data_IF_883852102826
#
_entry.id   IF_883852102826
#
_cell.length_a   1.000
_cell.length_b   1.000
_cell.length_c   1.000
_cell.angle_alpha   90.00
_cell.angle_beta   90.00
_cell.angle_gamma   90.00
#
_symmetry.space_group_name_H-M   'P 1'
#
loop_
_entity.id
_entity.type
_entity.pdbx_description
1 polymer ?
#
# COMPACT_ATOMS: atom_id res chain seq x y z
N UNK A 1 -16.12 -12.56 -21.66
CA UNK A 1 -15.64 -11.96 -21.68
C UNK A 1 -16.11 -10.97 -22.83
N UNK A 2 -16.91 -11.20 -23.99
CA UNK A 2 -17.58 -10.56 -25.20
C UNK A 2 -18.28 -9.65 -24.21
N UNK A 3 -18.89 -9.55 -23.62
CA UNK A 3 -20.06 -8.71 -22.52
C UNK A 3 -19.11 -7.33 -21.85
N UNK A 4 -18.14 -8.08 -21.36
CA UNK A 4 -16.55 -6.94 -20.53
C UNK A 4 -16.48 -6.27 -22.01
N UNK A 5 -16.22 -6.52 -23.06
CA UNK A 5 -15.62 -5.90 -23.95
C UNK A 5 -15.98 -4.46 -24.52
N UNK A 6 -17.69 -4.77 -24.35
CA UNK A 6 -18.47 -3.55 -24.73
C UNK A 6 -18.92 -2.62 -23.86
N UNK A 7 -18.85 -2.93 -22.19
CA UNK A 7 -18.60 -1.82 -21.75
C UNK A 7 -18.07 -0.60 -21.53
N UNK A 8 -18.62 0.19 -20.89
CA UNK A 8 -18.32 1.78 -21.16
C UNK A 8 -16.98 1.76 -19.98
N UNK A 9 -15.98 2.49 -20.05
CA UNK A 9 -15.07 2.69 -18.75
C UNK A 9 -15.93 2.24 -17.60
N UNK A 10 -16.30 3.31 -16.76
CA UNK A 10 -16.99 3.04 -15.82
C UNK A 10 -17.66 1.89 -15.44
N UNK A 11 -18.44 1.01 -16.27
CA UNK A 11 -19.15 0.05 -16.16
C UNK A 11 -17.95 -1.25 -15.97
N UNK A 12 -16.97 -1.62 -16.73
CA UNK A 12 -15.86 -2.28 -17.03
C UNK A 12 -15.18 -2.13 -15.83
N UNK A 13 -14.56 -0.73 -15.28
CA UNK A 13 -13.94 -0.65 -13.88
C UNK A 13 -14.98 -1.32 -12.52
N UNK A 14 -16.40 -0.96 -12.65
CA UNK A 14 -16.93 -1.28 -11.62
C UNK A 14 -17.03 -3.20 -11.37
N UNK A 15 -17.07 -3.71 -13.11
CA UNK A 15 -17.81 -5.02 -13.30
C UNK A 15 -16.12 -5.77 -12.65
N UNK A 16 -15.20 -5.16 -12.66
CA UNK A 16 -13.46 -5.56 -12.59
C UNK A 16 -13.58 -5.49 -11.19
N UNK A 17 -13.84 -4.31 -10.15
CA UNK A 17 -14.28 -4.41 -9.07
C UNK A 17 -14.96 -5.28 -8.45
N UNK A 18 -15.93 -5.44 -8.26
CA UNK A 18 -17.14 -7.09 -7.84
C UNK A 18 -16.02 -7.55 -8.26
N UNK A 19 -15.59 -8.20 -8.84
CA UNK A 19 -14.43 -9.47 -9.20
C UNK A 19 -13.10 -9.14 -8.54
N UNK A 20 -13.36 -8.74 -7.48
CA UNK A 20 -12.03 -8.23 -6.87
C UNK A 20 -10.57 -7.60 -7.70
N UNK A 21 -11.17 -6.91 -8.70
CA UNK A 21 -9.71 -6.36 -9.85
C UNK A 21 -9.90 -4.88 -9.26
N UNK A 22 -8.93 -4.03 -9.04
CA UNK A 22 -8.67 -2.92 -9.04
C UNK A 22 -7.87 -2.32 -10.10
N UNK A 23 -7.81 -1.16 -10.72
CA UNK A 23 -7.21 -0.23 -12.22
C UNK A 23 -6.40 0.88 -11.33
N UNK A 24 -5.00 1.01 -11.99
CA UNK A 24 -4.91 2.44 -11.26
C UNK A 24 -4.05 2.64 -12.53
N UNK A 25 -4.00 4.14 -12.82
CA UNK A 25 -3.29 4.91 -14.35
C UNK A 25 -1.65 5.17 -13.28
N UNK A 26 -0.83 4.60 -14.39
CA UNK A 26 0.86 5.29 -14.04
C UNK A 26 1.19 6.13 -15.66
N UNK A 27 1.90 6.95 -15.25
CA UNK A 27 2.30 7.36 -16.64
C UNK A 27 1.35 7.15 -17.71
N UNK A 28 1.41 6.53 -19.22
CA UNK A 28 0.89 6.28 -20.01
C UNK A 28 0.41 4.76 -19.72
N UNK A 29 -0.01 4.44 -18.64
CA UNK A 29 -0.30 2.99 -19.16
C UNK A 29 -1.30 2.61 -17.81
N UNK A 30 -2.05 1.64 -17.91
CA UNK A 30 -3.31 1.26 -16.93
C UNK A 30 -3.20 -0.44 -16.19
N UNK A 31 -3.47 -0.19 -15.12
CA UNK A 31 -2.35 -1.41 -14.44
C UNK A 31 -3.83 -2.29 -13.50
N UNK A 32 -3.71 -3.32 -13.78
CA UNK A 32 -5.10 -3.93 -13.33
C UNK A 32 -4.11 -4.72 -12.05
N UNK A 33 -4.60 -5.03 -10.82
CA UNK A 33 -4.69 -6.01 -9.66
C UNK A 33 -5.63 -6.73 -9.38
N UNK A 34 -5.53 -7.87 -8.34
CA UNK A 34 -6.86 -8.86 -7.77
C UNK A 34 -6.71 -8.60 -6.43
N UNK A 35 -7.57 -8.32 -5.64
CA UNK A 35 -7.92 -8.37 -4.21
C UNK A 35 -7.11 -9.37 -3.62
N UNK A 36 -6.57 -9.82 -2.53
CA UNK A 36 -5.67 -10.65 -1.86
C UNK A 36 -5.95 -12.47 -2.31
N UNK A 37 -5.31 -13.28 -2.84
CA UNK A 37 -5.51 -14.22 -3.75
C UNK A 37 -5.34 -14.68 -4.62
N UNK A 38 -6.49 -13.94 -5.53
CA UNK A 38 -6.67 -14.31 -6.76
C UNK A 38 -5.37 -14.11 -7.69
N UNK A 39 -5.10 -15.32 -9.10
CA UNK A 39 -4.12 -15.06 -9.78
C UNK A 39 -5.46 -13.89 -11.35
N UNK A 40 -4.78 -13.03 -11.40
CA UNK A 40 -5.44 -12.67 -12.93
C UNK A 40 -5.41 -13.16 -14.26
N UNK A 41 -6.78 -13.15 -14.36
CA UNK A 41 -6.62 -14.27 -15.58
C UNK A 41 -6.33 -13.36 -16.90
N UNK A 42 -5.37 -14.30 -17.85
CA UNK A 42 -4.61 -13.44 -18.83
C UNK A 42 -5.64 -12.96 -19.75
N UNK A 43 -6.84 -13.34 -19.91
CA UNK A 43 -7.65 -12.63 -20.79
C UNK A 43 -8.17 -11.54 -20.23
N UNK A 44 -8.18 -11.38 -19.04
CA UNK A 44 -8.54 -9.93 -18.14
C UNK A 44 -7.30 -8.88 -18.10
N UNK A 45 -6.32 -9.38 -18.60
CA UNK A 45 -4.64 -8.50 -18.65
C UNK A 45 -4.93 -8.31 -20.19
N UNK A 46 -4.88 -9.11 -21.26
CA UNK A 46 -5.77 -8.89 -22.78
C UNK A 46 -6.83 -7.71 -22.57
N UNK A 47 -7.81 -7.64 -21.84
CA UNK A 47 -8.79 -6.77 -21.84
C UNK A 47 -8.71 -5.19 -21.47
N UNK A 48 -7.73 -5.53 -20.47
CA UNK A 48 -7.11 -4.32 -19.77
C UNK A 48 -6.03 -3.31 -20.78
N UNK A 49 -5.04 -4.49 -20.74
CA UNK A 49 -4.36 -3.78 -22.60
C UNK A 49 -4.87 -3.25 -23.47
N UNK A 50 -5.68 -4.11 -23.59
CA UNK A 50 -6.63 -3.28 -25.35
C UNK A 50 -7.15 -2.04 -24.67
N UNK A 51 -7.78 -2.02 -23.74
CA UNK A 51 -8.85 -0.92 -23.34
C UNK A 51 -7.65 0.30 -22.34
N UNK A 52 -6.46 0.20 -22.64
CA UNK A 52 -5.26 0.84 -21.64
C UNK A 52 -6.10 2.78 -21.91
N UNK A 53 -6.18 2.97 -23.85
CA UNK A 53 -5.99 4.68 -24.01
C UNK A 53 -7.43 4.97 -23.42
N UNK A 54 -8.24 4.27 -23.04
CA UNK A 54 -10.28 4.44 -22.45
C UNK A 54 -10.00 4.76 -21.32
N UNK A 55 -9.36 3.55 -20.64
CA UNK A 55 -9.42 3.69 -19.08
C UNK A 55 -8.12 4.55 -18.79
N UNK A 56 -7.14 4.93 -18.99
CA UNK A 56 -6.22 6.07 -18.80
C UNK A 56 -7.08 7.27 -18.96
N UNK A 57 -7.35 7.89 -20.08
CA UNK A 57 -8.25 9.27 -20.19
C UNK A 57 -9.42 9.02 -18.73
N UNK A 58 -10.38 8.22 -18.76
CA UNK A 58 -11.28 7.77 -17.53
C UNK A 58 -10.75 7.82 -16.13
N UNK A 59 -10.25 7.22 -15.86
CA UNK A 59 -8.80 7.04 -14.20
C UNK A 59 -8.83 8.23 -14.16
N UNK A 60 -8.12 9.28 -15.10
CA UNK A 60 -7.13 10.91 -14.72
C UNK A 60 -8.95 12.17 -14.43
N UNK A 61 -9.71 11.70 -15.06
CA UNK A 61 -10.60 12.71 -15.59
C UNK A 61 -11.59 12.10 -14.82
N UNK A 62 -12.13 11.32 -14.78
CA UNK A 62 -13.51 11.17 -14.37
C UNK A 62 -13.71 10.75 -13.01
N UNK A 63 -12.85 9.40 -13.05
CA UNK A 63 -12.87 8.45 -12.22
C UNK A 63 -13.31 8.78 -10.77
N UNK A 64 -11.99 9.61 -10.43
CA UNK A 64 -12.05 10.42 -9.15
C UNK A 64 -13.50 11.33 -8.80
N UNK A 65 -13.85 11.88 -9.18
CA UNK A 65 -15.37 12.72 -9.29
C UNK A 65 -16.54 11.65 -9.36
N UNK A 66 -16.43 10.25 -10.12
CA UNK A 66 -17.09 9.94 -9.64
C UNK A 66 -17.26 8.81 -8.24
N UNK A 67 -16.24 8.35 -8.00
CA UNK A 67 -15.57 7.63 -6.65
C UNK A 67 -16.12 8.53 -5.62
N UNK A 68 -15.87 9.98 -5.86
CA UNK A 68 -16.99 11.01 -5.03
C UNK A 68 -18.10 11.04 -4.71
N UNK A 69 -18.67 10.94 -5.75
CA UNK A 69 -20.11 10.60 -6.03
C UNK A 69 -20.67 9.96 -5.55
N UNK A 70 -20.01 8.32 -5.49
CA UNK A 70 -20.25 6.88 -4.66
C UNK A 70 -20.42 7.18 -2.96
N UNK A 71 -19.08 7.99 -3.20
CA UNK A 71 -19.01 8.45 -1.29
C UNK A 71 -19.93 9.20 -1.09
N UNK A 72 -20.33 10.47 -1.60
CA UNK A 72 -21.27 11.17 -1.39
C UNK A 72 -23.26 10.65 -1.47
N UNK A 73 -23.23 9.88 -2.07
CA UNK A 73 -24.31 8.50 -2.02
C UNK A 73 -24.24 7.67 -0.55
N UNK A 74 -23.11 7.12 -0.26
CA UNK A 74 -23.20 6.62 0.75
C UNK A 74 -23.20 7.51 2.10
N UNK A 75 -22.50 8.53 2.12
CA UNK A 75 -23.04 9.08 3.29
C UNK A 75 -24.45 9.95 3.46
N UNK A 76 -25.41 10.17 2.12
CA UNK A 76 -26.94 10.60 2.08
C UNK A 76 -27.29 9.12 2.78
N UNK A 77 -26.93 8.07 2.48
CA UNK A 77 -27.54 6.54 2.84
C UNK A 77 -27.19 6.35 4.23
N UNK A 78 -26.14 6.69 5.43
CA UNK A 78 -26.01 7.29 6.39
C UNK A 78 -26.60 8.23 6.97
N UNK A 79 -26.58 9.53 6.58
CA UNK A 79 -28.25 10.33 6.90
C UNK A 79 -29.46 10.11 6.82
N UNK A 80 -29.67 9.14 6.14
CA UNK A 80 -30.95 7.77 6.83
C UNK A 80 -31.05 7.33 8.15
N UNK A 81 -30.30 7.17 8.60
CA UNK A 81 -29.77 6.17 9.83
C UNK A 81 -30.24 6.47 11.48
N UNK A 82 -30.25 6.00 12.20
CA UNK A 82 -30.44 6.44 13.48
C UNK A 82 -29.17 7.36 14.04
N UNK A 83 -29.87 8.19 14.84
CA UNK A 83 -28.69 9.13 15.33
C UNK A 83 -27.20 8.58 15.86
N UNK A 84 -27.65 7.88 16.47
CA UNK A 84 -26.25 6.80 17.19
C UNK A 84 -25.88 6.22 16.45
N UNK A 85 -26.30 5.23 15.29
CA UNK A 85 -25.73 5.00 14.12
C UNK A 85 -25.49 5.77 13.21
N UNK A 86 -25.87 6.26 13.03
CA UNK A 86 -25.03 7.89 12.02
C UNK A 86 -23.90 8.31 12.80
N UNK A 87 -23.72 8.78 14.34
CA UNK A 87 -22.40 9.21 14.94
C UNK A 87 -21.30 7.84 14.67
N UNK A 88 -21.64 6.85 15.23
CA UNK A 88 -20.66 5.20 15.36
C UNK A 88 -20.02 5.39 13.77
N UNK A 89 -20.80 5.35 12.72
CA UNK A 89 -20.37 5.45 11.69
C UNK A 89 -19.69 6.46 10.77
N UNK A 90 -19.83 8.13 11.22
CA UNK A 90 -18.96 9.29 10.68
C UNK A 90 -17.89 9.11 11.58
N UNK A 91 -18.05 8.61 12.63
CA UNK A 91 -16.81 8.86 13.53
C UNK A 91 -15.70 7.51 13.20
N UNK A 92 -15.87 6.38 12.59
CA UNK A 92 -14.98 5.26 12.02
C UNK A 92 -14.45 5.85 10.89
N UNK A 93 -15.54 6.60 9.79
CA UNK A 93 -15.10 6.88 8.62
C UNK A 93 -13.78 8.08 8.76
N UNK A 94 -14.46 9.23 9.76
CA UNK A 94 -13.34 9.89 9.91
C UNK A 94 -12.41 9.57 10.77
N UNK A 95 -11.81 8.75 11.13
CA UNK A 95 -11.07 8.35 12.05
C UNK A 95 -9.86 7.25 10.68
N UNK A 96 -10.19 6.86 9.91
CA UNK A 96 -9.43 5.87 8.90
C UNK A 96 -9.10 7.02 7.85
N UNK A 97 -10.04 7.94 7.41
CA UNK A 97 -9.65 8.94 6.64
C UNK A 97 -8.37 10.31 7.34
N UNK A 98 -8.30 10.15 8.22
CA UNK A 98 -7.73 11.21 9.44
C UNK A 98 -6.12 10.18 9.63
N UNK A 99 -6.19 9.35 9.72
CA UNK A 99 -4.94 8.26 9.65
C UNK A 99 -4.39 8.20 7.84
N UNK A 100 -5.28 8.22 6.78
CA UNK A 100 -5.18 7.83 5.66
C UNK A 100 -4.31 9.29 5.10
N UNK A 101 -4.66 9.94 5.53
CA UNK A 101 -4.24 11.58 5.00
C UNK A 101 -3.23 12.74 5.91
N UNK A 102 -3.22 11.68 7.02
CA UNK A 102 -1.89 11.89 7.79
C UNK A 102 -0.52 11.50 7.51
N UNK A 103 -0.68 9.76 7.14
CA UNK A 103 -0.13 9.01 6.01
C UNK A 103 0.41 9.40 5.08
N UNK A 104 -0.11 10.00 4.08
CA UNK A 104 -0.12 10.50 2.98
C UNK A 104 0.64 12.22 2.77
N UNK A 105 0.75 12.81 3.87
CA UNK A 105 1.61 14.33 3.91
C UNK A 105 3.02 13.49 5.42
N UNK A 106 3.28 12.46 5.76
CA UNK A 106 4.47 12.09 6.38
C UNK A 106 5.10 11.23 5.25
N UNK A 107 5.10 10.50 4.54
CA UNK A 107 5.84 10.34 3.86
C UNK A 107 6.49 11.06 2.98
N UNK A 108 7.75 10.51 2.29
CA UNK A 108 8.43 11.66 1.69
C UNK A 108 8.03 11.51 0.31
N UNK A 109 7.74 10.55 -0.22
CA UNK A 109 7.13 10.05 -1.90
C UNK A 109 5.80 10.00 -1.75
N UNK A 110 4.87 9.71 -3.12
CA UNK A 110 3.85 9.36 -3.53
C UNK A 110 4.18 7.86 -3.48
N UNK A 111 4.92 7.39 -3.77
CA UNK A 111 5.64 5.81 -3.91
C UNK A 111 5.61 4.86 -2.57
N UNK A 112 6.21 5.68 -1.46
CA UNK A 112 6.42 5.34 0.11
C UNK A 112 4.75 4.83 0.37
N UNK A 113 3.99 5.84 -0.10
CA UNK A 113 2.85 6.43 0.80
C UNK A 113 1.80 5.11 -0.14
N UNK A 114 2.08 4.75 -1.60
CA UNK A 114 1.50 3.78 -2.22
C UNK A 114 1.96 2.32 -1.47
N UNK A 115 3.08 2.55 -1.55
CA UNK A 115 3.72 0.59 -0.32
C UNK A 115 2.87 0.52 0.94
N UNK A 116 2.93 1.90 1.87
CA UNK A 116 1.65 1.82 2.86
C UNK A 116 0.91 1.63 2.81
N UNK A 117 -0.22 1.81 1.87
CA UNK A 117 -1.65 0.99 1.48
C UNK A 117 -1.55 0.23 1.49
N UNK A 118 -0.67 -0.70 0.80
CA UNK A 118 -0.86 -2.23 0.08
C UNK A 118 -0.27 -2.64 1.56
N UNK A 119 0.72 -2.43 1.99
CA UNK A 119 1.23 -2.49 3.45
C UNK A 119 0.21 -3.42 4.61
N UNK A 120 -0.85 -1.78 5.12
CA UNK A 120 -1.42 -1.60 5.89
C UNK A 120 -2.70 -2.50 5.76
N UNK A 121 -3.16 -3.10 4.45
CA UNK A 121 -4.20 -4.15 4.14
C UNK A 121 -3.84 -4.96 4.23
N UNK A 122 -2.20 -5.64 3.96
CA UNK A 122 -1.92 -7.04 3.88
C UNK A 122 -1.82 -7.26 5.21
N UNK A 123 -1.15 -6.25 6.27
CA UNK A 123 -0.84 -6.61 7.91
C UNK A 123 -2.25 -6.74 8.48
N UNK A 124 -3.18 -5.76 8.06
CA UNK A 124 -4.82 -6.36 8.71
C UNK A 124 -4.98 -7.54 8.60
N UNK A 125 -5.17 -8.11 7.36
CA UNK A 125 -5.47 -9.79 6.96
C UNK A 125 -4.58 -10.35 7.76
N UNK A 126 -3.17 -9.96 7.73
CA UNK A 126 -2.61 -11.27 8.30
C UNK A 126 -2.60 -10.94 9.96
N UNK A 127 -3.04 -9.88 10.80
CA UNK A 127 -3.75 -9.60 11.75
C UNK A 127 -4.85 -10.64 12.30
N UNK A 128 -5.77 -10.79 11.08
CA UNK A 128 -6.71 -11.72 11.02
C UNK A 128 -6.26 -13.02 11.80
N UNK A 129 -5.52 -14.06 10.86
CA UNK A 129 -4.67 -15.25 11.41
C UNK A 129 -3.67 -15.22 12.20
N UNK A 130 -2.96 -14.25 13.00
CA UNK A 130 -1.92 -14.48 13.89
C UNK A 130 -2.71 -13.92 15.26
N UNK A 131 -1.99 -14.69 16.29
CA UNK A 131 -2.44 -14.27 17.91
C UNK A 131 -2.15 -12.96 18.34
N UNK A 132 -0.66 -12.73 17.65
CA UNK A 132 0.08 -11.59 17.56
C UNK A 132 -0.20 -10.70 16.29
N UNK A 133 -0.86 -9.10 17.35
CA UNK A 133 -1.17 -7.83 15.97
C UNK A 133 0.33 -7.29 15.90
N UNK A 134 0.52 -7.21 14.61
CA UNK A 134 1.41 -6.17 13.71
C UNK A 134 0.89 -4.93 13.29
N UNK A 135 1.83 -4.14 13.68
CA UNK A 135 1.38 -2.32 13.47
C UNK A 135 2.58 -1.86 11.87
N UNK A 136 1.94 -1.28 11.24
CA UNK A 136 3.05 -0.35 10.58
C UNK A 136 2.94 0.98 10.88
N UNK A 137 4.60 1.24 10.93
CA UNK A 137 4.56 2.70 11.16
C UNK A 137 5.50 3.24 9.65
N UNK A 138 4.82 4.32 9.53
CA UNK A 138 5.82 5.31 8.49
C UNK A 138 6.76 6.36 9.11
N UNK A 139 8.34 6.30 8.66
CA UNK A 139 8.71 7.29 8.55
C UNK A 139 9.27 7.26 10.11
N UNK A 140 9.65 6.26 10.50
CA UNK A 140 9.81 5.77 11.85
C UNK A 140 11.77 6.05 12.11
N UNK A 141 11.78 7.06 13.55
CA UNK A 141 12.85 7.15 14.02
C UNK A 141 13.33 5.69 14.81
N UNK A 142 14.68 5.14 14.45
CA UNK A 142 15.49 4.49 15.17
C UNK A 142 16.67 4.70 15.99
N UNK A 143 16.87 4.28 16.68
CA UNK A 143 18.70 4.91 17.07
C UNK A 143 19.11 3.64 17.54
N UNK A 144 20.12 3.59 16.58
CA UNK A 144 20.77 2.05 16.73
C UNK A 144 22.64 2.66 16.67
N UNK A 145 23.54 1.97 17.37
CA UNK A 145 24.99 2.44 17.60
C UNK A 145 25.59 3.59 17.41
N UNK A 146 24.78 4.64 18.39
CA UNK A 146 24.59 6.11 18.45
C UNK A 146 24.56 7.24 17.30
N UNK A 147 23.15 6.20 16.66
CA UNK A 147 22.95 7.25 15.20
C UNK A 147 21.30 6.75 15.44
N UNK A 148 20.98 8.04 14.95
CA UNK A 148 19.42 7.89 14.69
C UNK A 148 19.32 8.01 13.36
N UNK A 149 18.11 6.74 12.45
CA UNK A 149 18.28 6.45 11.04
C UNK A 149 16.25 6.93 11.33
N UNK A 150 15.96 7.30 10.11
CA UNK A 150 14.46 6.76 9.76
C UNK A 150 14.10 5.51 9.01
N UNK A 151 13.32 5.15 9.24
CA UNK A 151 12.98 3.71 8.28
C UNK A 151 11.68 4.32 7.71
N UNK A 152 11.38 3.70 6.07
CA UNK A 152 10.47 4.50 5.65
C UNK A 152 9.36 3.99 6.27
N UNK A 153 9.52 2.64 6.42
CA UNK A 153 8.00 1.63 7.17
C UNK A 153 9.07 0.91 8.33
N UNK A 154 8.32 0.91 9.22
CA UNK A 154 8.74 0.05 10.26
C UNK A 154 7.35 -1.37 10.93
N UNK A 155 7.69 -2.54 11.01
CA UNK A 155 6.71 -3.09 11.18
C UNK A 155 7.38 -3.98 11.88
N UNK A 156 6.15 -4.14 13.74
CA UNK A 156 5.93 -4.82 14.64
C UNK A 156 4.90 -4.90 15.11
N UNK A 157 5.27 -6.15 16.36
CA UNK A 157 3.95 -6.62 17.46
C UNK A 157 3.79 -5.33 17.76
N UNK A 158 2.46 -4.76 18.12
CA UNK A 158 1.80 -3.81 18.60
C UNK A 158 2.28 -3.62 20.05
N UNK A 159 3.18 -2.38 20.77
CA UNK A 159 3.49 -1.92 21.73
C UNK A 159 4.86 -2.92 21.90
N UNK A 160 5.71 -3.33 20.61
CA UNK A 160 7.44 -3.39 20.86
C UNK A 160 8.11 -2.68 19.69
N UNK A 161 7.97 -1.47 19.58
CA UNK A 161 8.68 -0.19 18.96
C UNK A 161 10.22 -0.07 19.47
N UNK A 162 11.10 -0.52 18.68
CA UNK A 162 12.48 -0.95 18.80
C UNK A 162 12.90 -1.78 19.91
N UNK A 163 11.93 -2.57 20.51
CA UNK A 163 12.37 -4.19 21.24
C UNK A 163 13.07 -4.88 20.37
N UNK A 164 14.10 -5.36 20.18
CA UNK A 164 14.90 -6.30 18.73
C UNK A 164 14.95 -7.20 19.50
N UNK A 165 14.25 -7.94 20.68
CA UNK A 165 14.17 -9.04 21.00
C UNK A 165 12.78 -9.58 20.74
N UNK A 166 11.76 -8.60 20.19
CA UNK A 166 10.75 -8.81 19.26
C UNK A 166 10.83 -9.01 17.92
N UNK A 167 10.17 -8.95 17.05
CA UNK A 167 10.63 -8.86 15.25
C UNK A 167 10.48 -7.43 14.98
N UNK A 168 11.11 -7.12 14.44
CA UNK A 168 11.38 -5.43 14.29
C UNK A 168 11.85 -5.80 12.48
N UNK A 169 10.98 -5.42 11.97
CA UNK A 169 11.41 -5.71 10.13
C UNK A 169 11.18 -4.22 9.65
N UNK A 170 12.12 -3.47 9.21
CA UNK A 170 12.13 -2.56 8.05
C UNK A 170 11.79 -2.43 6.31
N UNK A 171 10.84 -1.95 6.16
CA UNK A 171 10.92 -1.52 4.66
C UNK A 171 11.19 -0.87 4.24
N UNK A 172 12.28 -0.76 3.41
CA UNK A 172 12.80 0.63 2.58
C UNK A 172 12.19 0.76 1.06
N UNK A 173 12.05 2.10 0.65
CA UNK A 173 11.44 2.49 -0.58
C UNK A 173 12.63 2.82 -1.18
N UNK A 174 13.55 2.45 -1.77
CA UNK A 174 14.48 3.00 -2.82
C UNK A 174 14.04 3.96 -4.06
N UNK A 175 13.47 4.51 -4.01
CA UNK A 175 12.42 5.89 -4.56
C UNK A 175 13.66 6.51 -5.62
N UNK A 176 14.79 5.90 -5.53
CA UNK A 176 16.17 7.22 -6.38
C UNK A 176 15.81 7.24 -8.14
N UNK A 177 15.44 8.37 -8.35
CA UNK A 177 15.39 8.93 -9.56
C UNK A 177 16.80 8.94 -10.22
N UNK A 178 16.83 8.05 -11.06
CA UNK A 178 17.22 8.28 -12.63
C UNK A 178 19.29 8.89 -12.24
N UNK A 179 19.93 8.84 -11.12
CA UNK A 179 21.03 9.72 -10.66
C UNK A 179 21.96 8.48 -10.25
N UNK A 180 22.94 8.26 -10.43
CA UNK A 180 24.06 7.66 -10.46
C UNK A 180 24.46 7.95 -8.16
N UNK A 181 24.06 7.07 -7.47
CA UNK A 181 24.20 7.27 -6.13
C UNK A 181 26.13 7.13 -6.35
N UNK A 182 26.69 8.26 -5.53
CA UNK A 182 27.93 8.40 -5.21
C UNK A 182 28.60 7.52 -4.34
N UNK A 183 29.89 6.88 -4.32
CA UNK A 183 30.47 5.82 -3.35
C UNK A 183 30.08 6.57 -2.05
N UNK A 184 29.94 7.69 -1.65
CA UNK A 184 30.24 7.83 -0.45
C UNK A 184 28.88 7.49 -0.17
N UNK A 185 27.35 7.94 -0.86
CA UNK A 185 25.98 7.48 -0.46
C UNK A 185 26.26 5.95 -0.07
N UNK A 186 26.69 5.37 -1.32
CA UNK A 186 26.76 3.64 -0.76
C UNK A 186 27.25 3.21 0.09
N UNK A 187 28.44 4.07 0.77
CA UNK A 187 28.89 3.74 1.66
C UNK A 187 27.92 4.25 3.24
N UNK A 188 27.61 5.32 2.83
CA UNK A 188 26.62 5.25 4.08
C UNK A 188 25.30 4.35 4.05
N UNK A 189 24.99 4.40 3.45
CA UNK A 189 23.21 2.98 3.04
C UNK A 189 24.24 2.34 3.84
N UNK A 190 25.09 1.85 3.37
CA UNK A 190 25.61 0.48 3.98
C UNK A 190 26.38 0.40 5.17
N UNK A 191 26.50 1.37 5.70
CA UNK A 191 27.02 1.57 7.27
C UNK A 191 25.29 1.64 7.92
N UNK A 192 24.47 2.45 7.18
CA UNK A 192 22.96 2.37 8.06
C UNK A 192 22.44 0.78 8.36
N UNK A 193 22.55 0.12 7.18
CA UNK A 193 21.85 -0.90 7.01
C UNK A 193 22.68 -2.12 8.01
N UNK A 194 23.91 -2.03 7.96
CA UNK A 194 24.66 -2.24 8.86
C UNK A 194 24.59 -2.50 10.65
N UNK A 195 24.40 -1.21 10.89
CA UNK A 195 24.28 -0.87 12.12
C UNK A 195 22.77 -1.42 12.45
N UNK A 196 21.58 -1.03 11.97
CA UNK A 196 19.97 -1.67 12.46
C UNK A 196 20.45 -3.15 12.28
N UNK A 197 21.01 -3.74 11.32
CA UNK A 197 21.33 -5.41 11.35
C UNK A 197 21.59 -5.64 12.55
N UNK A 198 22.72 -5.23 13.00
CA UNK A 198 23.78 -5.41 14.57
C UNK A 198 22.62 -5.29 15.62
N UNK A 199 21.79 -4.25 15.74
CA UNK A 199 20.80 -4.13 16.43
C UNK A 199 19.52 -5.41 16.73
N UNK A 200 19.77 -6.01 15.84
CA UNK A 200 18.72 -7.13 15.54
C UNK A 200 17.28 -6.69 14.96
N UNK A 201 17.08 -5.48 14.12
CA UNK A 201 16.68 -5.36 12.82
C UNK A 201 16.78 -6.16 11.93
N UNK A 202 15.37 -6.68 11.04
CA UNK A 202 15.57 -7.41 9.79
C UNK A 202 15.06 -5.94 8.56
N UNK A 203 15.51 -6.06 7.60
CA UNK A 203 15.33 -5.26 6.39
C UNK A 203 15.05 -5.74 5.00
N UNK A 204 14.24 -5.21 4.20
CA UNK A 204 13.55 -5.46 3.24
C UNK A 204 13.57 -4.28 2.57
N UNK A 205 14.37 -3.98 1.12
CA UNK A 205 14.54 -2.78 0.46
C UNK A 205 13.80 -3.28 -1.20
N UNK A 206 13.04 -2.45 -1.49
CA UNK A 206 12.47 -2.26 -2.43
C UNK A 206 13.04 -1.26 -3.56
N UNK A 207 13.62 -1.43 -5.32
CA UNK A 207 13.94 -0.45 -5.62
C UNK A 207 12.48 0.16 -5.64
N UNK A 208 12.04 1.47 -6.38
CA UNK A 208 10.97 2.30 -6.89
C UNK A 208 10.48 1.53 -8.15
N UNK A 209 11.27 0.77 -8.80
CA UNK A 209 10.37 0.39 -9.99
C UNK A 209 10.02 -1.27 -10.17
N UNK A 210 10.37 -1.64 -8.90
CA UNK A 210 9.47 -2.69 -8.19
C UNK A 210 8.12 -2.33 -7.31
N UNK A 211 8.19 -1.36 -6.44
CA UNK A 211 6.98 -0.71 -5.94
C UNK A 211 6.14 -0.19 -7.00
N UNK A 212 6.40 0.45 -8.18
CA UNK A 212 5.76 1.26 -9.21
C UNK A 212 4.92 -0.03 -10.02
N UNK A 213 5.76 -0.65 -10.44
CA UNK A 213 5.63 -2.57 -11.02
C UNK A 213 4.12 -3.10 -10.88
N UNK A 214 4.44 -3.52 -8.92
CA UNK A 214 3.78 -4.82 -8.12
C UNK A 214 3.90 -4.02 -7.07
N UNK A 215 3.23 -3.15 -6.13
CA UNK A 215 3.25 -3.00 -5.08
C UNK A 215 2.52 -3.27 -4.06
N UNK A 216 1.55 -4.52 -4.70
CA UNK A 216 0.94 -5.53 -3.98
C UNK A 216 1.83 -6.93 -3.66
N UNK A 217 2.49 -6.89 -4.86
CA UNK A 217 3.73 -8.33 -4.73
C UNK A 217 5.13 -7.93 -3.91
N UNK A 218 5.32 -6.46 -3.81
CA UNK A 218 6.00 -6.22 -2.77
C UNK A 218 5.59 -6.65 -1.45
N UNK A 219 4.11 -5.90 -1.10
CA UNK A 219 3.89 -6.24 -0.07
C UNK A 219 3.51 -7.47 0.84
N UNK A 220 2.97 -8.29 -0.52
CA UNK A 220 3.09 -10.29 -0.38
C UNK A 220 4.38 -10.43 -0.18
N UNK A 221 5.37 -9.99 -0.21
CA UNK A 221 6.67 -10.67 0.07
C UNK A 221 7.32 -10.36 1.34
N UNK A 222 6.85 -8.71 2.00
CA UNK A 222 6.91 -8.86 3.57
C UNK A 222 5.97 -9.36 4.10
N UNK A 223 4.71 -9.82 4.07
CA UNK A 223 3.64 -10.33 4.72
C UNK A 223 4.55 -11.96 4.60
N UNK A 224 4.63 -12.90 3.63
CA UNK A 224 5.30 -13.67 3.23
C UNK A 224 6.87 -14.03 4.33
N UNK A 225 7.38 -13.21 4.23
CA UNK A 225 8.58 -13.00 4.83
C UNK A 225 8.57 -12.95 6.80
N UNK A 226 7.74 -12.09 7.08
CA UNK A 226 6.88 -11.94 8.13
C UNK A 226 6.52 -13.38 8.62
N UNK A 227 5.75 -14.54 8.26
CA UNK A 227 5.42 -15.56 8.48
C UNK A 227 6.71 -16.70 8.57
N UNK A 228 7.77 -16.16 8.22
CA UNK A 228 9.35 -16.88 8.36
C UNK A 228 9.58 -17.16 9.69
N UNK A 229 9.12 -15.56 10.38
CA UNK A 229 9.84 -15.25 11.50
C UNK A 229 9.06 -15.52 12.75
N UNK A 230 7.76 -15.58 12.36
CA UNK A 230 6.86 -16.28 13.36
C UNK A 230 6.83 -17.83 14.20
N UNK A 231 7.33 -18.16 13.13
CA UNK A 231 7.65 -20.01 13.15
C UNK A 231 8.75 -20.30 13.90
#
# INVERSE_FOLDING_TARGET
MKELEQLEPKELIMALVRRGYFLKSAGTGVFIRSSINNKIDDEIKHLVKKRTPDLLRYLNTDYPNEVLESILNLLSEVESLAPNTQHIILNEIEAELTILVTEAKSCDSPLEFELYLYLKTSIEHFNRVHSTPFWVHTQYPITANGHTYRADMLICPAGSENDTSRIQLIVECDGHDFHEKTKAQAQRDKKRDRDLQIAGYRIIRFSGSEIFKDPYGCAKEVTDFLETLIR
#
